data_IF_269105792941
#
_entry.id   IF_269105792941
#
_cell.length_a   1.000
_cell.length_b   1.000
_cell.length_c   1.000
_cell.angle_alpha   90.00
_cell.angle_beta   90.00
_cell.angle_gamma   90.00
#
_symmetry.space_group_name_H-M   'P 1'
#
loop_
_entity.id
_entity.type
_entity.pdbx_description
1 polymer ?
2 non-polymer ?
3 non-polymer ?
4 non-polymer ?
5 non-polymer ?
6 non-polymer ?
7 non-polymer ?
8 non-polymer ?
9 non-polymer ?
10 water ?
#
# COMPACT_ATOMS: atom_id res chain seq x y z
N UNK A 1 -10.54 -28.73 -12.76
CA UNK A 1 -9.61 -28.59 -11.60
C UNK A 1 -10.21 -27.67 -10.53
N UNK A 2 -9.73 -27.89 -9.29
CA UNK A 2 -9.86 -26.92 -8.22
C UNK A 2 -8.52 -26.23 -8.03
N UNK A 3 -8.55 -24.90 -8.15
CA UNK A 3 -7.40 -24.05 -7.87
C UNK A 3 -7.60 -23.33 -6.53
N UNK A 4 -6.65 -23.58 -5.62
CA UNK A 4 -6.57 -22.89 -4.34
C UNK A 4 -5.38 -21.93 -4.40
N UNK A 5 -5.66 -20.62 -4.26
CA UNK A 5 -4.61 -19.62 -4.14
C UNK A 5 -4.54 -19.07 -2.72
N UNK A 6 -3.33 -19.07 -2.17
CA UNK A 6 -2.95 -18.23 -1.04
C UNK A 6 -3.11 -16.76 -1.45
N UNK A 7 -3.19 -15.87 -0.47
CA UNK A 7 -3.43 -14.47 -0.79
C UNK A 7 -2.11 -13.71 -0.74
N UNK A 8 -1.47 -13.71 0.44
CA UNK A 8 -0.26 -12.95 0.66
C UNK A 8 0.94 -13.54 -0.09
N UNK A 9 1.60 -12.64 -0.83
CA UNK A 9 2.76 -12.91 -1.67
C UNK A 9 2.44 -14.00 -2.71
N UNK A 10 1.18 -14.00 -3.16
CA UNK A 10 0.68 -14.86 -4.22
C UNK A 10 -0.24 -14.04 -5.12
N UNK A 11 -1.36 -13.55 -4.58
CA UNK A 11 -2.32 -12.72 -5.31
C UNK A 11 -1.94 -11.24 -5.18
N UNK A 12 -1.31 -10.89 -4.05
CA UNK A 12 -0.90 -9.53 -3.74
C UNK A 12 0.52 -9.57 -3.19
N UNK A 13 1.30 -8.51 -3.43
CA UNK A 13 2.45 -8.25 -2.58
C UNK A 13 1.93 -7.71 -1.25
N UNK A 14 2.47 -8.23 -0.13
CA UNK A 14 2.16 -7.71 1.19
C UNK A 14 3.47 -7.50 1.95
N UNK A 15 3.57 -6.41 2.72
CA UNK A 15 4.78 -6.08 3.47
C UNK A 15 4.37 -5.42 4.78
N UNK A 16 4.51 -6.15 5.90
CA UNK A 16 4.26 -5.63 7.24
C UNK A 16 5.36 -4.67 7.73
N UNK A 17 6.39 -4.38 6.91
CA UNK A 17 7.40 -3.40 7.32
C UNK A 17 6.82 -2.00 7.34
N UNK A 18 5.83 -1.75 6.47
CA UNK A 18 5.05 -0.53 6.47
C UNK A 18 4.27 -0.34 7.79
N UNK A 19 3.74 -1.41 8.39
CA UNK A 19 3.10 -1.34 9.71
C UNK A 19 4.10 -0.94 10.79
N UNK A 20 5.29 -1.57 10.80
CA UNK A 20 6.32 -1.24 11.80
C UNK A 20 6.73 0.23 11.67
N UNK A 21 6.84 0.67 10.41
CA UNK A 21 7.05 2.07 10.08
C UNK A 21 6.04 3.02 10.71
N UNK A 22 4.76 2.75 10.45
CA UNK A 22 3.69 3.57 11.00
C UNK A 22 3.72 3.57 12.53
N UNK A 23 4.08 2.44 13.15
CA UNK A 23 4.14 2.37 14.61
C UNK A 23 5.37 3.12 15.12
N UNK A 24 6.49 3.08 14.38
CA UNK A 24 7.65 3.84 14.75
C UNK A 24 7.33 5.34 14.63
N UNK A 25 6.51 5.70 13.65
CA UNK A 25 6.14 7.09 13.42
C UNK A 25 5.30 7.59 14.60
N UNK A 26 4.28 6.84 15.05
CA UNK A 26 3.51 7.27 16.22
C UNK A 26 4.35 7.17 17.49
N UNK A 27 5.04 6.04 17.74
CA UNK A 27 5.55 5.77 19.07
C UNK A 27 6.94 6.36 19.28
N UNK A 28 7.66 6.60 18.16
CA UNK A 28 9.02 7.11 18.17
C UNK A 28 9.98 5.99 18.60
N UNK A 29 9.49 4.73 18.63
CA UNK A 29 10.35 3.59 18.88
C UNK A 29 11.19 3.37 17.61
N UNK A 30 12.55 3.25 17.71
CA UNK A 30 13.39 2.92 16.56
C UNK A 30 12.88 1.67 15.86
N UNK A 31 12.81 1.83 14.53
CA UNK A 31 12.30 0.83 13.59
C UNK A 31 13.03 -0.50 13.79
N UNK A 32 14.37 -0.40 13.94
CA UNK A 32 15.19 -1.58 14.10
C UNK A 32 14.74 -2.35 15.34
N UNK A 33 14.24 -1.64 16.37
CA UNK A 33 13.76 -2.34 17.56
C UNK A 33 12.50 -3.15 17.23
N UNK A 34 11.57 -2.55 16.48
CA UNK A 34 10.30 -3.21 16.19
C UNK A 34 10.57 -4.39 15.27
N UNK A 35 11.46 -4.23 14.30
CA UNK A 35 11.89 -5.38 13.51
C UNK A 35 12.42 -6.51 14.39
N UNK A 36 13.26 -6.25 15.40
CA UNK A 36 13.82 -7.40 16.12
C UNK A 36 12.74 -8.06 16.97
N UNK A 37 11.72 -7.30 17.40
CA UNK A 37 10.79 -7.77 18.42
C UNK A 37 9.47 -8.30 17.82
N UNK A 38 9.29 -8.22 16.49
CA UNK A 38 8.07 -8.58 15.80
C UNK A 38 8.14 -10.01 15.22
N UNK A 39 7.47 -10.94 15.89
CA UNK A 39 7.61 -12.38 15.69
C UNK A 39 6.21 -12.93 15.42
N UNK A 40 6.11 -14.02 14.67
CA UNK A 40 4.80 -14.58 14.36
C UNK A 40 4.60 -15.92 15.12
N UNK A 41 4.34 -15.82 16.44
CA UNK A 41 4.14 -16.97 17.31
C UNK A 41 2.68 -17.28 17.68
N UNK A 42 2.44 -17.52 18.97
CA UNK A 42 1.25 -18.17 19.48
C UNK A 42 -0.01 -17.31 19.31
N UNK A 43 0.09 -16.05 19.71
CA UNK A 43 -1.03 -15.12 19.65
C UNK A 43 -1.43 -14.87 18.19
N UNK A 44 -0.45 -14.91 17.28
CA UNK A 44 -0.76 -14.84 15.86
C UNK A 44 -1.65 -15.99 15.45
N UNK A 45 -1.20 -17.23 15.78
CA UNK A 45 -1.83 -18.47 15.36
C UNK A 45 -3.26 -18.52 15.90
N UNK A 46 -3.41 -18.16 17.18
CA UNK A 46 -4.69 -18.12 17.83
C UNK A 46 -5.60 -17.14 17.08
N UNK A 47 -5.06 -15.95 16.77
CA UNK A 47 -5.84 -14.91 16.16
C UNK A 47 -6.18 -15.30 14.73
N UNK A 48 -5.25 -15.95 14.02
CA UNK A 48 -5.59 -16.48 12.71
C UNK A 48 -6.82 -17.42 12.79
N UNK A 49 -6.91 -18.25 13.83
CA UNK A 49 -8.00 -19.20 13.97
C UNK A 49 -9.22 -18.57 14.66
N UNK A 50 -9.16 -17.25 14.89
CA UNK A 50 -10.32 -16.56 15.44
C UNK A 50 -10.58 -16.94 16.90
N UNK A 51 -9.53 -17.41 17.60
CA UNK A 51 -9.64 -17.99 18.93
C UNK A 51 -9.40 -16.97 20.02
N UNK A 52 -8.76 -15.83 19.68
CA UNK A 52 -8.69 -14.66 20.56
C UNK A 52 -9.20 -13.46 19.78
N UNK A 53 -9.70 -12.46 20.52
CA UNK A 53 -10.22 -11.22 19.96
C UNK A 53 -9.11 -10.37 19.33
N UNK A 54 -9.51 -9.45 18.46
CA UNK A 54 -8.64 -8.44 17.89
C UNK A 54 -7.88 -7.71 19.02
N UNK A 55 -8.61 -7.33 20.09
CA UNK A 55 -8.09 -6.56 21.20
C UNK A 55 -7.04 -7.38 21.94
N UNK A 56 -7.33 -8.66 22.20
CA UNK A 56 -6.39 -9.55 22.88
C UNK A 56 -5.15 -9.80 22.01
N UNK A 57 -5.32 -9.85 20.69
CA UNK A 57 -4.18 -9.95 19.78
C UNK A 57 -3.32 -8.67 19.84
N UNK A 58 -3.99 -7.51 19.69
CA UNK A 58 -3.36 -6.20 19.76
C UNK A 58 -2.52 -6.11 21.02
N UNK A 59 -3.11 -6.60 22.11
CA UNK A 59 -2.54 -6.61 23.45
C UNK A 59 -1.30 -7.49 23.51
N UNK A 60 -1.40 -8.70 22.99
CA UNK A 60 -0.28 -9.63 22.94
C UNK A 60 0.90 -9.07 22.16
N UNK A 61 0.67 -8.42 21.00
CA UNK A 61 1.77 -7.87 20.23
C UNK A 61 2.38 -6.64 20.91
N UNK A 62 1.54 -5.81 21.54
CA UNK A 62 1.98 -4.63 22.25
C UNK A 62 2.79 -5.02 23.50
N UNK A 63 2.44 -6.15 24.14
CA UNK A 63 3.22 -6.65 25.26
C UNK A 63 4.61 -7.04 24.77
N UNK A 64 4.67 -7.84 23.70
CA UNK A 64 5.95 -8.34 23.21
C UNK A 64 6.82 -7.21 22.68
N UNK A 65 6.25 -6.17 22.05
CA UNK A 65 7.06 -5.17 21.37
C UNK A 65 7.16 -3.87 22.18
N UNK A 66 6.56 -3.86 23.38
CA UNK A 66 6.56 -2.70 24.26
C UNK A 66 6.01 -1.45 23.56
N UNK A 67 4.90 -1.64 22.81
CA UNK A 67 4.19 -0.60 22.10
C UNK A 67 3.16 0.04 23.03
N UNK A 68 3.29 1.35 23.36
CA UNK A 68 2.28 2.04 24.17
C UNK A 68 1.18 2.62 23.29
N UNK A 69 0.38 1.72 22.70
CA UNK A 69 -0.67 2.03 21.75
C UNK A 69 -2.01 1.60 22.35
N UNK A 70 -3.07 2.37 22.11
CA UNK A 70 -4.43 1.88 22.30
C UNK A 70 -4.72 0.83 21.22
N UNK A 71 -5.82 0.10 21.39
CA UNK A 71 -6.28 -0.76 20.32
C UNK A 71 -6.41 0.05 19.02
N UNK A 72 -7.05 1.23 19.10
CA UNK A 72 -7.32 2.06 17.93
C UNK A 72 -6.01 2.42 17.19
N UNK A 73 -4.95 2.76 17.95
CA UNK A 73 -3.67 3.16 17.37
C UNK A 73 -2.96 1.97 16.72
N UNK A 74 -3.05 0.80 17.40
CA UNK A 74 -2.62 -0.47 16.86
C UNK A 74 -3.23 -0.67 15.46
N UNK A 75 -4.57 -0.59 15.40
CA UNK A 75 -5.33 -0.89 14.20
C UNK A 75 -4.94 0.12 13.13
N UNK A 76 -4.80 1.35 13.59
CA UNK A 76 -4.49 2.45 12.71
C UNK A 76 -3.22 2.15 11.90
N UNK A 77 -2.17 1.69 12.61
CA UNK A 77 -0.91 1.31 11.98
C UNK A 77 -0.93 -0.03 11.25
N UNK A 78 -1.68 -1.00 11.81
CA UNK A 78 -2.01 -2.26 11.16
C UNK A 78 -2.53 -2.02 9.75
N UNK A 79 -3.50 -1.10 9.67
CA UNK A 79 -4.10 -0.69 8.40
C UNK A 79 -3.10 -0.19 7.34
N UNK A 80 -1.86 0.16 7.73
CA UNK A 80 -0.90 0.75 6.79
C UNK A 80 -0.19 -0.33 5.97
N UNK A 81 -0.45 -1.61 6.27
CA UNK A 81 0.30 -2.68 5.62
C UNK A 81 0.32 -2.44 4.11
N UNK A 82 1.51 -2.54 3.52
CA UNK A 82 1.65 -2.42 2.07
C UNK A 82 0.98 -3.60 1.37
N UNK A 83 0.08 -3.31 0.42
CA UNK A 83 -0.60 -4.33 -0.36
C UNK A 83 -0.71 -3.83 -1.81
N UNK A 84 -0.13 -4.58 -2.75
CA UNK A 84 -0.20 -4.30 -4.18
C UNK A 84 -0.80 -5.50 -4.90
N UNK A 85 -1.87 -5.32 -5.69
CA UNK A 85 -2.40 -6.40 -6.52
C UNK A 85 -1.31 -6.91 -7.45
N UNK A 86 -1.35 -8.21 -7.76
CA UNK A 86 -0.61 -8.80 -8.87
C UNK A 86 -1.62 -9.05 -9.97
N UNK A 87 -1.78 -8.14 -10.97
CA UNK A 87 -2.91 -8.20 -11.89
C UNK A 87 -2.84 -9.40 -12.84
N UNK A 88 -1.62 -9.85 -13.14
CA UNK A 88 -1.42 -11.06 -13.93
C UNK A 88 -2.13 -12.23 -13.25
N UNK A 89 -2.03 -12.31 -11.91
CA UNK A 89 -2.60 -13.42 -11.15
C UNK A 89 -4.12 -13.30 -11.10
N UNK A 90 -4.63 -12.07 -10.97
CA UNK A 90 -6.08 -11.83 -11.02
C UNK A 90 -6.64 -12.27 -12.38
N UNK A 91 -5.95 -11.94 -13.48
CA UNK A 91 -6.40 -12.22 -14.83
C UNK A 91 -6.52 -13.73 -15.06
N UNK A 92 -5.48 -14.47 -14.65
CA UNK A 92 -5.46 -15.92 -14.67
C UNK A 92 -6.66 -16.50 -13.90
N UNK A 93 -6.92 -15.99 -12.69
CA UNK A 93 -7.99 -16.53 -11.89
C UNK A 93 -9.33 -16.38 -12.62
N UNK A 94 -9.50 -15.28 -13.36
CA UNK A 94 -10.75 -15.01 -14.05
C UNK A 94 -10.90 -15.95 -15.25
N UNK A 95 -9.80 -16.09 -15.99
CA UNK A 95 -9.71 -16.94 -17.17
C UNK A 95 -10.02 -18.38 -16.78
N UNK A 96 -9.46 -18.85 -15.66
CA UNK A 96 -9.70 -20.22 -15.19
C UNK A 96 -11.18 -20.47 -14.93
N UNK A 97 -11.91 -19.45 -14.44
CA UNK A 97 -13.30 -19.62 -14.07
C UNK A 97 -14.21 -19.63 -15.30
N UNK A 98 -13.91 -18.78 -16.29
CA UNK A 98 -14.67 -18.74 -17.53
C UNK A 98 -14.26 -19.90 -18.45
N UNK A 99 -13.24 -20.69 -18.06
CA UNK A 99 -13.01 -22.00 -18.66
C UNK A 99 -13.72 -23.10 -17.87
N UNK A 100 -14.31 -22.76 -16.73
CA UNK A 100 -15.13 -23.71 -15.98
C UNK A 100 -14.38 -24.40 -14.85
N UNK A 101 -13.09 -24.12 -14.69
CA UNK A 101 -12.41 -24.52 -13.46
C UNK A 101 -13.00 -23.81 -12.24
N UNK A 102 -12.67 -24.35 -11.06
CA UNK A 102 -13.14 -23.82 -9.79
C UNK A 102 -11.97 -23.12 -9.10
N UNK A 103 -12.16 -21.83 -8.76
CA UNK A 103 -11.05 -21.00 -8.29
C UNK A 103 -11.39 -20.41 -6.92
N UNK A 104 -10.57 -20.73 -5.91
CA UNK A 104 -10.82 -20.27 -4.55
C UNK A 104 -9.54 -19.72 -3.90
N UNK A 105 -9.77 -18.95 -2.83
CA UNK A 105 -8.71 -18.36 -2.02
C UNK A 105 -8.78 -19.05 -0.66
N UNK A 106 -7.61 -19.46 -0.18
CA UNK A 106 -7.43 -19.94 1.18
C UNK A 106 -6.33 -19.11 1.85
N UNK A 107 -6.72 -18.44 2.95
CA UNK A 107 -5.87 -17.43 3.57
C UNK A 107 -5.91 -17.53 5.08
N UNK A 108 -4.69 -17.66 5.65
CA UNK A 108 -4.42 -17.31 7.03
C UNK A 108 -4.41 -15.78 7.18
N UNK A 109 -5.32 -15.22 7.99
CA UNK A 109 -5.59 -13.79 8.01
C UNK A 109 -5.62 -13.24 9.43
N UNK A 110 -4.94 -12.09 9.56
CA UNK A 110 -4.85 -11.34 10.80
C UNK A 110 -5.60 -10.02 10.66
N UNK A 111 -6.60 -10.03 9.76
CA UNK A 111 -7.55 -8.95 9.65
C UNK A 111 -8.12 -8.68 11.04
N UNK A 112 -8.47 -7.41 11.24
CA UNK A 112 -9.18 -6.99 12.43
C UNK A 112 -10.57 -6.51 12.00
N UNK A 113 -11.51 -6.53 12.94
CA UNK A 113 -12.82 -5.96 12.69
C UNK A 113 -12.74 -4.51 12.25
N UNK A 114 -11.66 -3.75 12.53
CA UNK A 114 -11.62 -2.33 12.18
C UNK A 114 -10.82 -2.03 10.91
N UNK A 115 -10.30 -3.04 10.23
CA UNK A 115 -9.39 -2.81 9.13
C UNK A 115 -10.01 -3.29 7.82
N UNK A 116 -9.55 -2.65 6.74
CA UNK A 116 -9.88 -3.00 5.37
C UNK A 116 -8.72 -3.84 4.84
N UNK A 117 -9.00 -5.11 4.48
CA UNK A 117 -7.94 -6.10 4.28
C UNK A 117 -8.10 -6.69 2.88
N UNK A 118 -7.03 -7.27 2.24
CA UNK A 118 -7.07 -7.77 0.87
C UNK A 118 -8.23 -8.71 0.49
N UNK A 119 -8.61 -9.62 1.38
CA UNK A 119 -9.72 -10.53 1.11
C UNK A 119 -11.01 -9.74 0.89
N UNK A 120 -11.06 -8.49 1.41
CA UNK A 120 -12.25 -7.64 1.26
C UNK A 120 -12.16 -6.81 -0.01
N UNK A 121 -11.02 -6.81 -0.69
CA UNK A 121 -10.89 -5.99 -1.89
C UNK A 121 -11.86 -6.50 -2.94
N UNK A 122 -12.66 -5.63 -3.61
CA UNK A 122 -13.58 -6.09 -4.65
C UNK A 122 -12.91 -6.83 -5.81
N UNK A 123 -11.64 -6.50 -6.13
CA UNK A 123 -10.93 -7.09 -7.26
C UNK A 123 -10.64 -8.54 -6.95
N UNK A 124 -10.50 -8.84 -5.64
CA UNK A 124 -10.14 -10.16 -5.16
C UNK A 124 -11.42 -10.99 -4.93
N UNK A 125 -12.44 -10.41 -4.31
CA UNK A 125 -13.70 -11.10 -4.16
C UNK A 125 -14.23 -11.61 -5.51
N UNK A 126 -14.10 -10.79 -6.58
CA UNK A 126 -14.67 -11.07 -7.90
C UNK A 126 -13.79 -11.97 -8.78
N UNK A 127 -12.53 -12.21 -8.39
CA UNK A 127 -11.64 -13.09 -9.14
C UNK A 127 -11.83 -14.55 -8.71
N UNK A 128 -12.49 -14.76 -7.56
CA UNK A 128 -12.56 -16.04 -6.87
C UNK A 128 -14.01 -16.53 -6.70
N UNK A 129 -14.22 -17.85 -6.80
CA UNK A 129 -15.51 -18.45 -6.54
C UNK A 129 -15.88 -18.33 -5.06
N UNK A 130 -14.93 -18.65 -4.19
CA UNK A 130 -15.14 -18.57 -2.76
C UNK A 130 -13.81 -18.14 -2.12
N UNK A 131 -13.89 -17.49 -0.94
CA UNK A 131 -12.69 -17.15 -0.20
C UNK A 131 -12.79 -17.80 1.17
N UNK A 132 -11.85 -18.69 1.45
CA UNK A 132 -11.84 -19.41 2.71
C UNK A 132 -10.84 -18.71 3.61
N UNK A 133 -11.26 -18.33 4.83
CA UNK A 133 -10.46 -17.52 5.72
C UNK A 133 -10.35 -18.22 7.07
N UNK A 134 -9.13 -18.22 7.61
CA UNK A 134 -8.80 -18.93 8.82
C UNK A 134 -9.70 -18.49 9.98
N UNK A 135 -9.99 -17.20 10.12
CA UNK A 135 -10.67 -16.71 11.30
C UNK A 135 -12.09 -17.25 11.29
N UNK A 136 -12.67 -17.36 10.08
CA UNK A 136 -14.03 -17.86 9.89
C UNK A 136 -14.07 -19.35 10.24
N UNK A 137 -13.04 -20.10 9.86
CA UNK A 137 -13.03 -21.55 9.97
C UNK A 137 -12.59 -22.06 11.35
N UNK A 138 -11.92 -21.21 12.14
CA UNK A 138 -11.29 -21.67 13.38
C UNK A 138 -10.14 -22.64 13.09
N UNK A 139 -9.50 -22.49 11.91
CA UNK A 139 -8.39 -23.34 11.47
C UNK A 139 -7.36 -22.46 10.74
N UNK A 140 -6.10 -22.91 10.69
CA UNK A 140 -5.09 -22.23 9.89
C UNK A 140 -4.25 -23.24 9.13
N UNK A 141 -3.76 -22.82 7.97
CA UNK A 141 -2.68 -23.53 7.31
C UNK A 141 -1.44 -23.52 8.23
N UNK A 142 -0.62 -24.60 8.30
CA UNK A 142 -0.72 -25.80 7.45
C UNK A 142 -1.45 -27.05 7.97
N UNK A 143 -2.35 -26.83 8.95
CA UNK A 143 -3.20 -27.84 9.56
C UNK A 143 -4.02 -28.58 8.49
N UNK A 144 -3.99 -29.92 8.56
CA UNK A 144 -4.63 -30.77 7.58
C UNK A 144 -6.11 -30.38 7.42
N UNK A 145 -6.74 -30.07 8.56
CA UNK A 145 -8.18 -29.84 8.61
C UNK A 145 -8.61 -28.72 7.67
N UNK A 146 -7.76 -27.71 7.46
CA UNK A 146 -8.18 -26.56 6.70
C UNK A 146 -8.20 -26.93 5.21
N UNK A 147 -7.19 -27.69 4.74
CA UNK A 147 -7.17 -28.17 3.36
C UNK A 147 -8.33 -29.14 3.16
N UNK A 148 -8.51 -30.06 4.12
CA UNK A 148 -9.62 -30.97 4.07
C UNK A 148 -10.96 -30.22 3.96
N UNK A 149 -11.15 -29.18 4.79
CA UNK A 149 -12.37 -28.38 4.72
C UNK A 149 -12.66 -27.95 3.27
N UNK A 150 -11.66 -27.41 2.58
CA UNK A 150 -11.85 -26.87 1.24
C UNK A 150 -12.15 -27.99 0.23
N UNK A 151 -11.45 -29.13 0.34
CA UNK A 151 -11.72 -30.27 -0.54
C UNK A 151 -13.14 -30.78 -0.32
N UNK A 152 -13.53 -30.88 0.96
CA UNK A 152 -14.88 -31.32 1.29
C UNK A 152 -15.92 -30.30 0.79
N UNK A 153 -15.75 -29.02 1.11
CA UNK A 153 -16.76 -28.02 0.79
C UNK A 153 -16.88 -27.84 -0.73
N UNK A 154 -15.77 -27.99 -1.46
CA UNK A 154 -15.76 -27.80 -2.91
C UNK A 154 -16.11 -29.12 -3.62
N UNK A 155 -15.95 -30.26 -2.90
CA UNK A 155 -16.14 -31.58 -3.48
C UNK A 155 -15.13 -31.90 -4.57
N UNK A 156 -13.84 -31.91 -4.22
CA UNK A 156 -12.79 -32.34 -5.13
C UNK A 156 -11.81 -33.24 -4.37
N UNK A 157 -11.06 -34.05 -5.12
CA UNK A 157 -10.06 -34.92 -4.52
C UNK A 157 -8.69 -34.25 -4.58
N UNK A 158 -7.74 -34.66 -3.70
CA UNK A 158 -6.36 -34.19 -3.80
C UNK A 158 -5.79 -34.10 -5.22
N UNK A 159 -6.09 -35.08 -6.07
CA UNK A 159 -5.40 -35.22 -7.35
C UNK A 159 -6.03 -34.32 -8.41
N UNK A 160 -7.24 -33.82 -8.13
CA UNK A 160 -7.89 -32.82 -8.96
C UNK A 160 -7.67 -31.40 -8.41
N UNK A 161 -6.70 -31.24 -7.49
CA UNK A 161 -6.54 -29.98 -6.78
C UNK A 161 -5.09 -29.51 -6.89
N UNK A 162 -4.93 -28.25 -7.33
CA UNK A 162 -3.65 -27.56 -7.37
C UNK A 162 -3.68 -26.35 -6.45
N UNK A 163 -2.66 -26.25 -5.58
CA UNK A 163 -2.56 -25.24 -4.55
C UNK A 163 -1.30 -24.43 -4.73
N UNK A 164 -1.44 -23.09 -4.70
CA UNK A 164 -0.32 -22.16 -4.78
C UNK A 164 -0.15 -21.40 -3.47
N UNK A 165 1.06 -21.45 -2.90
CA UNK A 165 1.41 -20.74 -1.68
C UNK A 165 2.92 -20.50 -1.61
N UNK A 166 3.32 -19.34 -1.09
CA UNK A 166 4.71 -18.94 -1.00
C UNK A 166 5.40 -19.49 0.23
N UNK A 167 4.64 -20.09 1.16
CA UNK A 167 5.20 -20.58 2.42
C UNK A 167 5.37 -22.09 2.30
N UNK A 168 6.53 -22.61 2.69
CA UNK A 168 6.91 -23.98 2.36
C UNK A 168 6.22 -24.93 3.32
N UNK A 169 6.09 -24.53 4.60
CA UNK A 169 5.30 -25.28 5.57
C UNK A 169 3.86 -25.47 5.08
N UNK A 170 3.33 -24.46 4.39
CA UNK A 170 1.97 -24.53 3.88
C UNK A 170 1.90 -25.54 2.75
N UNK A 171 2.96 -25.54 1.93
CA UNK A 171 3.09 -26.42 0.79
C UNK A 171 3.16 -27.87 1.28
N UNK A 172 3.87 -28.12 2.39
CA UNK A 172 4.03 -29.43 3.00
C UNK A 172 2.69 -29.99 3.49
N UNK A 173 1.93 -29.19 4.27
CA UNK A 173 0.66 -29.61 4.83
C UNK A 173 -0.30 -30.10 3.76
N UNK A 174 -0.27 -29.42 2.61
CA UNK A 174 -1.10 -29.77 1.46
C UNK A 174 -0.53 -30.97 0.72
N UNK A 175 0.80 -31.10 0.66
CA UNK A 175 1.43 -32.26 0.03
C UNK A 175 1.12 -33.54 0.82
N UNK A 176 1.07 -33.44 2.17
CA UNK A 176 0.79 -34.59 3.02
C UNK A 176 -0.58 -35.19 2.69
N UNK A 177 -1.45 -34.44 2.02
CA UNK A 177 -2.80 -34.90 1.70
C UNK A 177 -2.90 -35.26 0.21
N UNK A 178 -1.74 -35.26 -0.46
CA UNK A 178 -1.65 -35.55 -1.88
C UNK A 178 -2.31 -34.49 -2.77
N UNK A 179 -2.30 -33.21 -2.32
CA UNK A 179 -2.73 -32.08 -3.14
C UNK A 179 -1.53 -31.65 -3.97
N UNK A 180 -1.73 -31.31 -5.26
CA UNK A 180 -0.64 -30.79 -6.06
C UNK A 180 -0.34 -29.35 -5.62
N UNK A 181 0.80 -29.20 -4.95
CA UNK A 181 1.17 -27.95 -4.30
C UNK A 181 2.31 -27.31 -5.08
N UNK A 182 2.15 -26.02 -5.43
CA UNK A 182 3.18 -25.28 -6.15
C UNK A 182 3.74 -24.17 -5.28
N UNK A 183 5.01 -24.27 -4.88
CA UNK A 183 5.61 -23.22 -4.08
C UNK A 183 5.78 -21.98 -4.95
N UNK A 184 5.27 -20.85 -4.44
CA UNK A 184 5.40 -19.58 -5.14
C UNK A 184 6.70 -18.93 -4.67
N UNK A 185 7.72 -18.94 -5.55
CA UNK A 185 9.05 -18.42 -5.24
C UNK A 185 9.14 -16.92 -5.56
N UNK A 186 8.33 -16.47 -6.53
CA UNK A 186 8.43 -15.12 -7.05
C UNK A 186 7.22 -14.89 -7.96
N UNK A 187 7.23 -13.75 -8.66
CA UNK A 187 6.07 -13.32 -9.40
C UNK A 187 5.93 -14.08 -10.74
N UNK A 188 6.94 -14.88 -11.15
CA UNK A 188 6.85 -15.66 -12.39
C UNK A 188 6.30 -17.08 -12.21
N UNK A 189 6.25 -17.61 -10.97
CA UNK A 189 5.93 -19.02 -10.74
C UNK A 189 4.55 -19.35 -11.31
N UNK A 190 3.59 -18.45 -11.15
CA UNK A 190 2.21 -18.74 -11.47
C UNK A 190 1.95 -18.45 -12.96
N UNK A 191 2.43 -17.31 -13.51
CA UNK A 191 2.41 -17.13 -14.97
C UNK A 191 3.07 -18.27 -15.73
N UNK A 192 4.23 -18.76 -15.25
CA UNK A 192 4.96 -19.86 -15.89
C UNK A 192 4.14 -21.14 -15.84
N UNK A 193 3.61 -21.48 -14.65
CA UNK A 193 2.88 -22.72 -14.47
C UNK A 193 1.70 -22.80 -15.45
N UNK A 194 1.06 -21.66 -15.72
CA UNK A 194 -0.15 -21.70 -16.53
C UNK A 194 0.17 -21.57 -18.02
N UNK A 195 1.32 -20.97 -18.36
CA UNK A 195 1.82 -21.00 -19.72
C UNK A 195 2.05 -22.45 -20.15
N UNK A 196 2.64 -23.27 -19.24
CA UNK A 196 2.96 -24.66 -19.52
C UNK A 196 1.68 -25.51 -19.58
N UNK A 197 0.63 -25.09 -18.86
CA UNK A 197 -0.65 -25.78 -18.93
C UNK A 197 -1.30 -25.46 -20.28
N UNK A 198 -1.18 -24.20 -20.74
CA UNK A 198 -1.75 -23.75 -22.00
C UNK A 198 -1.09 -24.52 -23.15
N UNK A 199 0.24 -24.66 -23.05
CA UNK A 199 1.07 -25.29 -24.07
C UNK A 199 0.67 -26.76 -24.28
N UNK A 200 0.11 -27.38 -23.22
CA UNK A 200 -0.42 -28.73 -23.29
C UNK A 200 -1.91 -28.70 -23.66
N UNK A 201 -2.23 -28.71 -24.97
CA UNK A 201 -3.59 -28.94 -25.41
C UNK A 201 -3.57 -29.87 -26.64
N UNK A 202 -2.84 -29.51 -27.71
CA UNK A 202 -2.80 -30.33 -28.91
C UNK A 202 -1.81 -31.50 -28.71
N UNK B 1 23.41 21.61 -10.45
CA UNK B 1 21.97 21.87 -10.70
C UNK B 1 21.17 21.65 -9.41
N UNK B 2 20.00 22.29 -9.33
CA UNK B 2 18.99 21.95 -8.33
C UNK B 2 17.95 21.09 -9.03
N UNK B 3 17.77 19.84 -8.54
CA UNK B 3 16.64 18.99 -8.94
C UNK B 3 15.56 19.02 -7.85
N UNK B 4 14.34 19.39 -8.29
CA UNK B 4 13.16 19.43 -7.43
C UNK B 4 12.21 18.34 -7.91
N UNK B 5 11.96 17.38 -7.01
CA UNK B 5 11.05 16.27 -7.25
C UNK B 5 9.78 16.45 -6.44
N UNK B 6 8.64 16.47 -7.14
CA UNK B 6 7.34 16.13 -6.59
C UNK B 6 7.39 14.72 -5.97
N UNK B 7 6.43 14.39 -5.10
CA UNK B 7 6.48 13.13 -4.38
C UNK B 7 5.45 12.15 -4.97
N UNK B 8 4.17 12.50 -4.95
CA UNK B 8 3.10 11.64 -5.42
C UNK B 8 3.11 11.47 -6.94
N UNK B 9 3.18 10.19 -7.36
CA UNK B 9 3.23 9.77 -8.75
C UNK B 9 4.45 10.36 -9.46
N UNK B 10 5.53 10.51 -8.68
CA UNK B 10 6.85 10.88 -9.18
C UNK B 10 7.92 10.03 -8.51
N UNK B 11 7.95 10.04 -7.17
CA UNK B 11 8.89 9.25 -6.37
C UNK B 11 8.20 7.97 -5.89
N UNK B 12 6.87 8.06 -5.74
CA UNK B 12 6.05 6.97 -5.24
C UNK B 12 4.81 6.88 -6.14
N UNK B 13 4.27 5.68 -6.33
CA UNK B 13 2.89 5.55 -6.76
C UNK B 13 2.00 5.79 -5.54
N UNK B 14 0.94 6.56 -5.74
CA UNK B 14 -0.02 6.81 -4.68
C UNK B 14 -1.43 6.64 -5.25
N UNK B 15 -2.30 5.94 -4.52
CA UNK B 15 -3.66 5.75 -4.99
C UNK B 15 -4.65 5.93 -3.84
N UNK B 16 -5.43 7.04 -3.87
CA UNK B 16 -6.46 7.31 -2.88
C UNK B 16 -7.70 6.43 -3.07
N UNK B 17 -7.78 5.66 -4.15
CA UNK B 17 -8.91 4.76 -4.33
C UNK B 17 -8.96 3.75 -3.18
N UNK B 18 -7.80 3.45 -2.59
CA UNK B 18 -7.66 2.53 -1.47
C UNK B 18 -8.30 3.11 -0.21
N UNK B 19 -8.19 4.44 -0.03
CA UNK B 19 -8.83 5.15 1.07
C UNK B 19 -10.36 5.03 0.95
N UNK B 20 -10.87 5.16 -0.29
CA UNK B 20 -12.31 5.14 -0.54
C UNK B 20 -12.80 3.74 -0.23
N UNK B 21 -12.01 2.76 -0.69
CA UNK B 21 -12.19 1.37 -0.31
C UNK B 21 -12.32 1.16 1.20
N UNK B 22 -11.38 1.70 1.96
CA UNK B 22 -11.34 1.58 3.41
C UNK B 22 -12.55 2.24 4.06
N UNK B 23 -12.90 3.44 3.61
CA UNK B 23 -14.07 4.14 4.13
C UNK B 23 -15.36 3.41 3.71
N UNK B 24 -15.34 2.78 2.53
CA UNK B 24 -16.50 2.01 2.11
C UNK B 24 -16.64 0.76 2.97
N UNK B 25 -15.50 0.10 3.26
CA UNK B 25 -15.47 -1.03 4.17
C UNK B 25 -16.11 -0.64 5.51
N UNK B 26 -15.71 0.48 6.12
CA UNK B 26 -16.23 0.81 7.45
C UNK B 26 -17.70 1.22 7.37
N UNK B 27 -18.05 2.09 6.43
CA UNK B 27 -19.34 2.77 6.45
C UNK B 27 -20.43 1.97 5.74
N UNK B 28 -20.00 1.12 4.79
CA UNK B 28 -20.92 0.38 3.92
C UNK B 28 -21.50 1.32 2.87
N UNK B 29 -20.96 2.53 2.74
CA UNK B 29 -21.37 3.38 1.63
C UNK B 29 -20.82 2.74 0.36
N UNK B 30 -21.64 2.54 -0.69
CA UNK B 30 -21.13 2.02 -1.96
C UNK B 30 -19.98 2.87 -2.47
N UNK B 31 -18.96 2.15 -2.95
CA UNK B 31 -17.71 2.74 -3.40
C UNK B 31 -17.99 3.79 -4.49
N UNK B 32 -18.94 3.51 -5.39
CA UNK B 32 -19.21 4.43 -6.49
C UNK B 32 -19.70 5.76 -5.92
N UNK B 33 -20.43 5.73 -4.79
CA UNK B 33 -20.87 6.98 -4.18
C UNK B 33 -19.67 7.84 -3.77
N UNK B 34 -18.66 7.21 -3.15
CA UNK B 34 -17.51 7.95 -2.64
C UNK B 34 -16.64 8.45 -3.77
N UNK B 35 -16.58 7.74 -4.89
CA UNK B 35 -15.83 8.26 -6.02
C UNK B 35 -16.50 9.48 -6.65
N UNK B 36 -17.84 9.49 -6.81
CA UNK B 36 -18.39 10.67 -7.47
C UNK B 36 -18.42 11.87 -6.51
N UNK B 37 -18.19 11.68 -5.21
CA UNK B 37 -18.32 12.79 -4.26
C UNK B 37 -16.99 13.23 -3.64
N UNK B 38 -15.88 12.52 -3.92
CA UNK B 38 -14.54 12.86 -3.43
C UNK B 38 -13.85 13.86 -4.36
N UNK B 39 -13.76 15.13 -3.94
CA UNK B 39 -13.35 16.25 -4.78
C UNK B 39 -12.26 17.09 -4.09
N UNK B 40 -11.39 17.67 -4.93
CA UNK B 40 -10.24 18.47 -4.50
C UNK B 40 -10.63 19.95 -4.31
N UNK B 41 -11.42 20.24 -3.27
CA UNK B 41 -11.99 21.56 -3.05
C UNK B 41 -11.02 22.54 -2.38
N UNK B 42 -11.58 23.63 -1.85
CA UNK B 42 -10.82 24.63 -1.12
C UNK B 42 -10.33 24.06 0.21
N UNK B 43 -11.13 23.23 0.89
CA UNK B 43 -10.74 22.60 2.15
C UNK B 43 -9.43 21.81 2.00
N UNK B 44 -9.27 21.17 0.84
CA UNK B 44 -8.05 20.47 0.49
C UNK B 44 -6.87 21.44 0.43
N UNK B 45 -7.05 22.55 -0.32
CA UNK B 45 -6.03 23.58 -0.55
C UNK B 45 -5.60 24.20 0.76
N UNK B 46 -6.58 24.53 1.61
CA UNK B 46 -6.32 25.12 2.90
C UNK B 46 -5.51 24.17 3.76
N UNK B 47 -5.90 22.88 3.79
CA UNK B 47 -5.24 21.88 4.61
C UNK B 47 -3.83 21.64 4.09
N UNK B 48 -3.66 21.70 2.78
CA UNK B 48 -2.33 21.62 2.18
C UNK B 48 -1.42 22.75 2.70
N UNK B 49 -1.97 23.97 2.80
CA UNK B 49 -1.22 25.14 3.28
C UNK B 49 -1.23 25.20 4.81
N UNK B 50 -1.77 24.17 5.48
CA UNK B 50 -1.77 24.13 6.93
C UNK B 50 -2.67 25.20 7.55
N UNK B 51 -3.66 25.70 6.79
CA UNK B 51 -4.46 26.85 7.17
C UNK B 51 -5.66 26.38 7.98
N UNK B 52 -6.05 25.10 7.86
CA UNK B 52 -7.10 24.52 8.71
C UNK B 52 -6.55 23.26 9.35
N UNK B 53 -7.11 22.89 10.51
CA UNK B 53 -6.66 21.72 11.23
C UNK B 53 -6.93 20.43 10.43
N UNK B 54 -6.28 19.34 10.85
CA UNK B 54 -6.60 17.98 10.42
C UNK B 54 -8.09 17.71 10.64
N UNK B 55 -8.60 18.06 11.84
CA UNK B 55 -9.97 17.79 12.27
C UNK B 55 -10.98 18.56 11.42
N UNK B 56 -10.67 19.82 11.12
CA UNK B 56 -11.52 20.65 10.28
C UNK B 56 -11.58 20.10 8.86
N UNK B 57 -10.43 19.62 8.34
CA UNK B 57 -10.31 18.97 7.03
C UNK B 57 -11.18 17.70 6.96
N UNK B 58 -11.07 16.87 8.00
CA UNK B 58 -11.83 15.64 8.13
C UNK B 58 -13.30 15.99 8.05
N UNK B 59 -13.70 17.02 8.82
CA UNK B 59 -15.07 17.50 8.90
C UNK B 59 -15.49 17.96 7.51
N UNK B 60 -14.66 18.71 6.80
CA UNK B 60 -15.07 19.21 5.49
C UNK B 60 -15.38 18.04 4.56
N UNK B 61 -14.46 17.07 4.43
CA UNK B 61 -14.59 15.96 3.48
C UNK B 61 -15.76 15.04 3.83
N UNK B 62 -15.95 14.82 5.14
CA UNK B 62 -17.04 14.03 5.68
C UNK B 62 -18.39 14.66 5.35
N UNK B 63 -18.50 15.99 5.47
CA UNK B 63 -19.71 16.68 5.06
C UNK B 63 -19.88 16.57 3.55
N UNK B 64 -18.86 16.88 2.77
CA UNK B 64 -18.96 16.71 1.34
C UNK B 64 -19.50 15.31 1.01
N UNK B 65 -18.97 14.24 1.64
CA UNK B 65 -19.15 12.87 1.14
C UNK B 65 -20.16 12.08 1.98
N UNK B 66 -20.68 12.70 3.05
CA UNK B 66 -21.67 12.10 3.94
C UNK B 66 -21.10 10.85 4.62
N UNK B 67 -19.91 11.03 5.21
CA UNK B 67 -19.21 10.01 5.97
C UNK B 67 -19.57 10.16 7.44
N UNK B 68 -20.27 9.19 8.06
CA UNK B 68 -20.48 9.20 9.51
C UNK B 68 -19.30 8.59 10.25
N UNK B 69 -18.12 9.24 10.13
CA UNK B 69 -16.85 8.80 10.72
C UNK B 69 -16.42 9.78 11.80
N UNK B 70 -15.80 9.29 12.87
CA UNK B 70 -15.06 10.17 13.76
C UNK B 70 -13.79 10.65 13.06
N UNK B 71 -13.09 11.58 13.73
CA UNK B 71 -11.77 11.97 13.28
C UNK B 71 -10.88 10.71 13.17
N UNK B 72 -10.89 9.85 14.20
CA UNK B 72 -10.01 8.70 14.29
C UNK B 72 -10.26 7.71 13.14
N UNK B 73 -11.55 7.46 12.83
CA UNK B 73 -11.96 6.54 11.78
C UNK B 73 -11.59 7.12 10.42
N UNK B 74 -11.79 8.43 10.27
CA UNK B 74 -11.35 9.13 9.07
C UNK B 74 -9.87 8.89 8.81
N UNK B 75 -9.07 9.15 9.85
CA UNK B 75 -7.61 9.07 9.78
C UNK B 75 -7.20 7.63 9.45
N UNK B 76 -7.88 6.71 10.13
CA UNK B 76 -7.66 5.28 10.01
C UNK B 76 -7.77 4.86 8.53
N UNK B 77 -8.82 5.33 7.83
CA UNK B 77 -8.97 5.04 6.41
C UNK B 77 -7.94 5.77 5.55
N UNK B 78 -7.70 7.05 5.89
CA UNK B 78 -6.69 7.89 5.26
C UNK B 78 -5.35 7.17 5.20
N UNK B 79 -4.98 6.56 6.34
CA UNK B 79 -3.77 5.76 6.48
C UNK B 79 -3.65 4.63 5.43
N UNK B 80 -4.77 4.20 4.82
CA UNK B 80 -4.73 3.04 3.94
C UNK B 80 -4.24 3.40 2.55
N UNK B 81 -3.91 4.67 2.30
CA UNK B 81 -3.61 5.11 0.93
C UNK B 81 -2.49 4.23 0.39
N UNK B 82 -2.68 3.75 -0.84
CA UNK B 82 -1.68 2.93 -1.50
C UNK B 82 -0.44 3.74 -1.82
N UNK B 83 0.73 3.33 -1.29
CA UNK B 83 2.00 3.98 -1.59
C UNK B 83 3.08 2.92 -1.90
N UNK B 84 3.67 3.04 -3.09
CA UNK B 84 4.72 2.13 -3.55
C UNK B 84 5.91 2.97 -3.99
N UNK B 85 7.09 2.73 -3.40
CA UNK B 85 8.32 3.38 -3.86
C UNK B 85 8.58 3.08 -5.34
N UNK B 86 9.10 4.07 -6.08
CA UNK B 86 9.72 3.82 -7.37
C UNK B 86 11.22 3.77 -7.12
N UNK B 87 11.85 2.57 -6.96
CA UNK B 87 13.26 2.50 -6.52
C UNK B 87 14.25 3.06 -7.56
N UNK B 88 13.86 3.01 -8.83
CA UNK B 88 14.63 3.62 -9.90
C UNK B 88 14.90 5.10 -9.56
N UNK B 89 13.89 5.78 -8.99
CA UNK B 89 13.93 7.21 -8.77
C UNK B 89 14.72 7.54 -7.51
N UNK B 90 14.45 6.80 -6.42
CA UNK B 90 15.25 6.92 -5.20
C UNK B 90 16.76 6.81 -5.54
N UNK B 91 17.11 5.89 -6.45
CA UNK B 91 18.50 5.61 -6.79
C UNK B 91 19.10 6.78 -7.57
N UNK B 92 18.39 7.21 -8.63
CA UNK B 92 18.76 8.39 -9.40
C UNK B 92 19.02 9.58 -8.49
N UNK B 93 18.14 9.79 -7.51
CA UNK B 93 18.29 10.91 -6.59
C UNK B 93 19.58 10.80 -5.78
N UNK B 94 19.90 9.60 -5.24
CA UNK B 94 21.14 9.39 -4.50
C UNK B 94 22.34 9.67 -5.40
N UNK B 95 22.26 9.21 -6.66
CA UNK B 95 23.36 9.32 -7.61
C UNK B 95 23.60 10.79 -8.00
N UNK B 96 22.53 11.53 -8.31
CA UNK B 96 22.60 12.97 -8.52
C UNK B 96 23.34 13.68 -7.37
N UNK B 97 23.17 13.24 -6.11
CA UNK B 97 23.78 13.97 -5.00
C UNK B 97 25.24 13.60 -4.80
N UNK B 98 25.57 12.32 -4.97
CA UNK B 98 26.97 11.92 -4.87
C UNK B 98 27.75 12.42 -6.11
N UNK B 99 27.07 12.90 -7.16
CA UNK B 99 27.71 13.69 -8.21
C UNK B 99 27.69 15.18 -7.88
N UNK B 100 27.14 15.54 -6.70
CA UNK B 100 27.20 16.91 -6.20
C UNK B 100 26.16 17.85 -6.81
N UNK B 101 25.20 17.34 -7.60
CA UNK B 101 23.98 18.10 -7.80
C UNK B 101 23.16 18.12 -6.51
N UNK B 102 22.25 19.10 -6.38
CA UNK B 102 21.40 19.29 -5.21
C UNK B 102 20.01 18.74 -5.51
N UNK B 103 19.49 17.91 -4.60
CA UNK B 103 18.24 17.17 -4.83
C UNK B 103 17.28 17.40 -3.67
N UNK B 104 16.12 18.02 -3.96
CA UNK B 104 15.11 18.28 -2.92
C UNK B 104 13.74 17.74 -3.36
N UNK B 105 12.86 17.58 -2.36
CA UNK B 105 11.48 17.21 -2.58
C UNK B 105 10.63 18.45 -2.34
N UNK B 106 9.64 18.67 -3.23
CA UNK B 106 8.62 19.69 -3.09
C UNK B 106 7.24 19.03 -3.24
N UNK B 107 6.47 19.02 -2.14
CA UNK B 107 5.23 18.24 -2.07
C UNK B 107 4.12 19.04 -1.40
N UNK B 108 3.00 19.16 -2.13
CA UNK B 108 1.68 19.41 -1.57
C UNK B 108 1.21 18.16 -0.85
N UNK B 109 0.92 18.28 0.45
CA UNK B 109 0.70 17.12 1.29
C UNK B 109 -0.49 17.35 2.22
N UNK B 110 -1.31 16.28 2.30
CA UNK B 110 -2.48 16.17 3.16
C UNK B 110 -2.24 15.13 4.26
N UNK B 111 -0.97 14.98 4.63
CA UNK B 111 -0.59 14.25 5.82
C UNK B 111 -1.46 14.78 6.96
N UNK B 112 -1.76 13.92 7.90
CA UNK B 112 -2.36 14.31 9.16
C UNK B 112 -1.34 14.06 10.27
N UNK B 113 -1.54 14.70 11.42
CA UNK B 113 -0.69 14.46 12.57
C UNK B 113 -0.78 13.02 13.06
N UNK B 114 -1.82 12.25 12.68
CA UNK B 114 -1.95 10.86 13.14
C UNK B 114 -1.55 9.84 12.07
N UNK B 115 -1.22 10.28 10.85
CA UNK B 115 -0.85 9.35 9.81
C UNK B 115 0.66 9.31 9.51
N UNK B 116 1.10 8.12 9.11
CA UNK B 116 2.44 7.87 8.63
C UNK B 116 2.40 8.02 7.11
N UNK B 117 3.18 8.98 6.57
CA UNK B 117 2.97 9.45 5.21
C UNK B 117 4.30 9.38 4.48
N UNK B 118 4.33 9.35 3.13
CA UNK B 118 5.56 9.15 2.34
C UNK B 118 6.75 10.08 2.65
N UNK B 119 6.51 11.38 2.83
CA UNK B 119 7.58 12.29 3.21
C UNK B 119 8.25 11.90 4.53
N UNK B 120 7.61 10.98 5.28
CA UNK B 120 8.21 10.52 6.53
C UNK B 120 8.94 9.19 6.32
N UNK B 121 8.80 8.58 5.15
CA UNK B 121 9.47 7.32 4.90
C UNK B 121 10.98 7.56 4.92
N UNK B 122 11.75 6.79 5.71
CA UNK B 122 13.23 6.89 5.74
C UNK B 122 13.89 6.81 4.36
N UNK B 123 13.35 6.01 3.43
CA UNK B 123 13.99 5.82 2.13
C UNK B 123 13.88 7.11 1.34
N UNK B 124 12.83 7.90 1.64
CA UNK B 124 12.58 9.14 0.94
C UNK B 124 13.38 10.27 1.58
N UNK B 125 13.45 10.29 2.93
CA UNK B 125 14.26 11.28 3.61
C UNK B 125 15.74 11.17 3.22
N UNK B 126 16.28 9.94 3.15
CA UNK B 126 17.70 9.71 2.86
C UNK B 126 18.05 9.93 1.38
N UNK B 127 17.06 10.00 0.48
CA UNK B 127 17.30 10.24 -0.95
C UNK B 127 17.42 11.74 -1.25
N UNK B 128 16.93 12.59 -0.32
CA UNK B 128 16.73 14.02 -0.53
C UNK B 128 17.65 14.84 0.38
N UNK B 129 18.14 15.99 -0.15
CA UNK B 129 18.90 16.94 0.67
C UNK B 129 17.93 17.64 1.64
N UNK B 130 16.75 17.98 1.12
CA UNK B 130 15.73 18.68 1.89
C UNK B 130 14.36 18.29 1.33
N UNK B 131 13.35 18.27 2.22
CA UNK B 131 11.97 18.04 1.81
C UNK B 131 11.17 19.27 2.19
N UNK B 132 10.60 19.90 1.16
CA UNK B 132 9.77 21.09 1.32
C UNK B 132 8.32 20.61 1.24
N UNK B 133 7.52 20.92 2.28
CA UNK B 133 6.14 20.47 2.43
C UNK B 133 5.21 21.66 2.56
N UNK B 134 4.06 21.58 1.87
CA UNK B 134 3.11 22.68 1.81
C UNK B 134 2.66 23.12 3.21
N UNK B 135 2.36 22.17 4.12
CA UNK B 135 1.75 22.49 5.40
C UNK B 135 2.77 23.27 6.23
N UNK B 136 4.05 22.95 6.05
CA UNK B 136 5.10 23.62 6.81
C UNK B 136 5.25 25.05 6.31
N UNK B 137 5.12 25.27 5.00
CA UNK B 137 5.39 26.55 4.38
C UNK B 137 4.18 27.49 4.39
N UNK B 138 2.94 27.00 4.58
CA UNK B 138 1.78 27.85 4.35
C UNK B 138 1.58 28.21 2.87
N UNK B 139 2.11 27.37 1.96
CA UNK B 139 2.01 27.59 0.52
C UNK B 139 1.74 26.23 -0.13
N UNK B 140 1.27 26.26 -1.38
CA UNK B 140 1.11 25.04 -2.15
C UNK B 140 1.41 25.34 -3.61
N UNK B 141 1.94 24.33 -4.29
CA UNK B 141 1.95 24.37 -5.75
C UNK B 141 0.51 24.48 -6.24
N UNK B 142 0.23 25.22 -7.35
CA UNK B 142 1.26 25.83 -8.20
C UNK B 142 1.60 27.32 -7.97
N UNK B 143 1.40 27.78 -6.72
CA UNK B 143 1.63 29.16 -6.32
C UNK B 143 3.10 29.54 -6.49
N UNK B 144 3.35 30.67 -7.16
CA UNK B 144 4.70 31.10 -7.48
C UNK B 144 5.57 31.05 -6.23
N UNK B 145 4.98 31.45 -5.10
CA UNK B 145 5.73 31.70 -3.87
C UNK B 145 6.44 30.44 -3.37
N UNK B 146 5.86 29.27 -3.62
CA UNK B 146 6.43 28.05 -3.09
C UNK B 146 7.69 27.71 -3.91
N UNK B 147 7.63 27.85 -5.24
CA UNK B 147 8.80 27.67 -6.09
C UNK B 147 9.87 28.69 -5.68
N UNK B 148 9.50 29.97 -5.68
CA UNK B 148 10.38 31.01 -5.19
C UNK B 148 11.02 30.66 -3.83
N UNK B 149 10.24 30.19 -2.85
CA UNK B 149 10.79 29.78 -1.58
C UNK B 149 11.94 28.77 -1.73
N UNK B 150 11.76 27.75 -2.57
CA UNK B 150 12.78 26.71 -2.74
C UNK B 150 14.03 27.27 -3.43
N UNK B 151 13.85 28.03 -4.54
CA UNK B 151 14.93 28.73 -5.23
C UNK B 151 15.72 29.59 -4.26
N UNK B 152 15.01 30.36 -3.45
CA UNK B 152 15.67 31.27 -2.53
C UNK B 152 16.44 30.46 -1.48
N UNK B 153 15.77 29.54 -0.77
CA UNK B 153 16.40 28.81 0.32
C UNK B 153 17.51 27.88 -0.16
N UNK B 154 17.47 27.44 -1.44
CA UNK B 154 18.50 26.57 -1.98
C UNK B 154 19.64 27.40 -2.59
N UNK B 155 19.35 28.64 -3.03
CA UNK B 155 20.35 29.50 -3.64
C UNK B 155 20.66 29.12 -5.09
N UNK B 156 19.62 28.89 -5.88
CA UNK B 156 19.77 28.63 -7.30
C UNK B 156 18.81 29.55 -8.05
N UNK B 157 19.08 29.73 -9.35
CA UNK B 157 18.22 30.49 -10.25
C UNK B 157 17.27 29.56 -11.00
N UNK B 158 16.19 30.08 -11.61
CA UNK B 158 15.36 29.27 -12.49
C UNK B 158 16.10 28.49 -13.58
N UNK B 159 17.05 29.13 -14.25
CA UNK B 159 17.74 28.54 -15.40
C UNK B 159 18.62 27.38 -14.96
N UNK B 160 18.96 27.36 -13.65
CA UNK B 160 19.77 26.32 -13.05
C UNK B 160 18.94 25.32 -12.24
N UNK B 161 17.64 25.27 -12.49
CA UNK B 161 16.75 24.39 -11.74
C UNK B 161 15.94 23.54 -12.70
N UNK B 162 15.84 22.24 -12.41
CA UNK B 162 14.93 21.35 -13.12
C UNK B 162 13.93 20.75 -12.12
N UNK B 163 12.65 20.71 -12.54
CA UNK B 163 11.54 20.34 -11.67
C UNK B 163 10.69 19.28 -12.36
N UNK B 164 10.36 18.22 -11.59
CA UNK B 164 9.60 17.08 -12.08
C UNK B 164 8.27 16.98 -11.33
N UNK B 165 7.16 17.01 -12.08
CA UNK B 165 5.83 16.83 -11.51
C UNK B 165 4.90 16.21 -12.54
N UNK B 166 4.02 15.31 -12.08
CA UNK B 166 3.05 14.64 -12.92
C UNK B 166 1.78 15.48 -13.16
N UNK B 167 1.73 16.72 -12.63
CA UNK B 167 0.54 17.56 -12.68
C UNK B 167 0.86 18.78 -13.55
N UNK B 168 0.00 19.08 -14.52
CA UNK B 168 0.38 20.04 -15.54
C UNK B 168 0.28 21.46 -14.99
N UNK B 169 -0.68 21.69 -14.08
CA UNK B 169 -0.78 23.01 -13.45
C UNK B 169 0.48 23.31 -12.65
N UNK B 170 1.03 22.27 -12.00
CA UNK B 170 2.22 22.42 -11.19
C UNK B 170 3.39 22.81 -12.10
N UNK B 171 3.46 22.14 -13.25
CA UNK B 171 4.49 22.38 -14.24
C UNK B 171 4.38 23.83 -14.73
N UNK B 172 3.14 24.26 -15.02
CA UNK B 172 2.84 25.62 -15.46
C UNK B 172 3.33 26.65 -14.44
N UNK B 173 3.09 26.43 -13.14
CA UNK B 173 3.50 27.36 -12.09
C UNK B 173 5.02 27.59 -12.11
N UNK B 174 5.75 26.50 -12.28
CA UNK B 174 7.19 26.52 -12.33
C UNK B 174 7.69 27.16 -13.61
N UNK B 175 6.98 26.95 -14.74
CA UNK B 175 7.39 27.51 -16.02
C UNK B 175 7.29 29.03 -16.00
N UNK B 176 6.23 29.57 -15.37
CA UNK B 176 6.02 31.01 -15.34
C UNK B 176 7.21 31.69 -14.66
N UNK B 177 8.03 30.92 -13.93
CA UNK B 177 9.20 31.46 -13.24
C UNK B 177 10.50 31.11 -13.99
N UNK B 178 10.38 30.62 -15.23
CA UNK B 178 11.54 30.22 -16.03
C UNK B 178 12.32 29.04 -15.45
N UNK B 179 11.67 28.22 -14.60
CA UNK B 179 12.22 26.96 -14.15
C UNK B 179 12.04 25.93 -15.27
N UNK B 180 13.05 25.08 -15.48
CA UNK B 180 12.94 23.95 -16.40
C UNK B 180 12.04 22.90 -15.76
N UNK B 181 10.96 22.53 -16.47
CA UNK B 181 9.88 21.78 -15.87
C UNK B 181 9.50 20.60 -16.76
N UNK B 182 9.71 19.38 -16.24
CA UNK B 182 9.46 18.13 -16.95
C UNK B 182 8.19 17.47 -16.45
N UNK B 183 7.12 17.44 -17.26
CA UNK B 183 5.94 16.67 -16.93
C UNK B 183 6.32 15.21 -16.81
N UNK B 184 5.93 14.59 -15.69
CA UNK B 184 6.14 13.17 -15.49
C UNK B 184 4.90 12.44 -16.01
N UNK B 185 5.01 11.85 -17.23
CA UNK B 185 3.92 11.16 -17.91
C UNK B 185 3.73 9.74 -17.40
N UNK B 186 4.84 9.10 -16.97
CA UNK B 186 4.89 7.68 -16.62
C UNK B 186 6.21 7.39 -15.92
N UNK B 187 6.44 6.10 -15.61
CA UNK B 187 7.65 5.57 -15.00
C UNK B 187 8.94 5.88 -15.76
N UNK B 188 8.88 6.01 -17.08
CA UNK B 188 10.07 6.10 -17.90
C UNK B 188 10.63 7.52 -17.95
N UNK B 189 9.78 8.53 -17.71
CA UNK B 189 10.12 9.92 -18.00
C UNK B 189 11.39 10.36 -17.27
N UNK B 190 11.54 9.95 -16.01
CA UNK B 190 12.66 10.37 -15.18
C UNK B 190 13.90 9.54 -15.49
N UNK B 191 13.82 8.18 -15.49
CA UNK B 191 14.92 7.36 -16.01
C UNK B 191 15.46 7.74 -17.39
N UNK B 192 14.58 8.02 -18.36
CA UNK B 192 14.99 8.48 -19.69
C UNK B 192 15.77 9.79 -19.57
N UNK B 193 15.18 10.78 -18.90
CA UNK B 193 15.77 12.10 -18.78
C UNK B 193 17.16 12.02 -18.18
N UNK B 194 17.38 11.10 -17.22
CA UNK B 194 18.63 11.06 -16.49
C UNK B 194 19.61 10.04 -17.07
N UNK B 195 19.20 9.35 -18.16
CA UNK B 195 20.11 8.50 -18.93
C UNK B 195 21.36 9.30 -19.28
N UNK B 196 21.16 10.38 -20.05
CA UNK B 196 22.26 11.13 -20.63
C UNK B 196 22.87 12.11 -19.61
N UNK B 197 22.10 12.52 -18.59
CA UNK B 197 22.56 13.49 -17.59
C UNK B 197 23.55 12.86 -16.61
N UNK B 198 23.31 11.61 -16.20
CA UNK B 198 24.25 10.88 -15.34
C UNK B 198 25.49 10.43 -16.13
N UNK B 199 25.41 10.42 -17.47
CA UNK B 199 26.51 10.11 -18.38
C UNK B 199 26.71 11.24 -19.41
X LIG C 1 -5.71 -30.75 12.45
X LIG C 1 -5.40 -31.04 11.10
X LIG C 1 -4.65 -29.88 13.13
X LIG C 1 -5.20 -29.19 14.27
X LIG C 1 -4.49 -29.41 15.49
X LIG C 1 -5.13 -30.53 16.26
X LIG C 1 -6.20 -30.07 17.09
X LIG D 1 -0.28 -17.75 3.60
X LIG D 1 -0.06 -15.44 2.58
X LIG D 1 -1.46 -16.48 3.15
X LIG D 1 -2.76 -17.42 3.95
X LIG D 1 -2.72 -15.40 2.48
X LIG E 1 8.32 5.93 11.27
X LIG E 1 9.23 5.55 10.27
X LIG E 1 9.90 4.22 10.57
X LIG E 1 10.46 3.64 9.39
X LIG E 1 9.53 3.48 8.31
X LIG E 1 9.77 2.24 7.46
X LIG E 1 9.98 2.61 6.09
X LIG E 1 8.81 2.77 5.27
X LIG E 1 7.96 1.51 5.27
X LIG E 1 8.29 0.64 4.18
X LIG E 1 7.91 1.18 2.91
X LIG E 1 9.10 1.48 2.06
X LIG E 1 8.98 0.89 0.79
X LIG F 1 2.40 7.01 22.46
X LIG F 1 1.07 7.09 22.78
X LIG F 1 0.51 7.98 21.96
X LIG F 1 1.46 8.46 21.12
X LIG F 1 2.65 7.86 21.44
X LIG G 1 1.26 -17.45 8.10
X LIG G 1 0.01 -17.74 8.71
X LIG G 1 1.44 -18.21 6.82
X LIG G 1 0.23 -18.52 6.12
X LIG H 1 1.47 -16.11 1.56
X LIG I 1 -8.07 -0.58 -3.63
X LIG I 1 -7.83 0.24 -4.77
X LIG I 1 -9.43 -1.26 -3.69
X LIG I 1 -9.26 -2.61 -3.24
X LIG I 1 -10.49 -0.50 -2.90
X LIG I 1 -11.82 -0.65 -3.41
X LIG J 1 -1.94 -12.26 4.22
X LIG J 1 -0.65 -12.58 4.74
X LIG J 1 -3.00 -12.06 5.29
X LIG J 1 -4.28 -11.93 4.64
X LIG J 1 -2.68 -10.89 6.21
X LIG J 1 -2.99 -11.09 7.60
X LIG K 1 -13.15 -4.79 7.19
X LIG L 1 16.14 15.89 4.88
X LIG L 1 16.19 14.89 3.88
X LIG L 1 14.78 16.56 4.90
X LIG L 1 13.82 15.65 5.42
X LIG L 1 14.77 17.89 5.66
X LIG L 1 13.79 18.79 5.17
X LIG M 1 1.75 17.22 -6.35
X LIG M 1 2.25 14.73 -6.18
X LIG M 1 2.75 16.22 -5.27
X LIG M 1 3.20 17.68 -4.30
X LIG M 1 3.71 15.35 -4.07
X LIG N 1 -2.69 18.37 -5.65
X LIG N 1 -2.50 19.13 -4.48
X LIG N 1 -1.40 17.93 -6.26
X LIG N 1 -0.31 18.85 -6.14
X LIG O 1 -1.10 13.60 -0.50
X LIG O 1 -1.64 13.80 0.78
X LIG O 1 0.42 13.67 -0.54
X LIG O 1 0.95 12.99 -1.67
X LIG O 1 0.62 13.59 -2.93
X LIG O 1 -0.36 12.74 -3.67
X LIG O 1 -0.85 13.35 -4.84
X LIG P 1 2.35 14.33 -8.09
X LIG Q 1 3.42 10.98 11.07
#
# INVERSE_FOLDING_TARGET
MLYIFDLGNVIVDIDFNRVLGAWSDLTRIPLASLKKSFHMGEAFHQHERGEISDEAFAEALCHEMALPLSYEQFSHGWQAVFVALRPEVIAIMHKLREQGHRVVVLSNTNRLHTTFWPEEYPEIRDAADHIYLSQDLGMRKPEARIYQHVLQAEGFSPSDTVFFDDNADNIEGANQLGITSILVKDKTTIPDYFAKVLCLEH
MLYIFDLGNVIVDIDFNRVLGAWSDLTRIPLASLKKSFHMGEAFHQHERGEISDEAFAEALCHEMALPLSYEQFSHGWQAVFVALRPEVIAIMHKLREQGHRVVVLSNTNRLHTTFWPEEYPEIRDAADHIYLSQDLGMRKPEARIYQHVLQAEGFSPSDTVFFDDNADNIEGANQLGITSILVKDKTTIPDYFAKVLCLEH
PEG C1 O1 C2 O2 C3 C4 O4
KQB O1 F1 MG1 F2 F3
PG4 O1 C1 C2 O2 C3 C4 O3 C5 C6 O4 C7 C8 O5
IMD N1 C2 N3 C4 C5
EDO C1 O1 C2 O2
MG MG
GOL C1 O1 C2 O2 C3 O3
GOL C1 O1 C2 O2 C3 O3
CA CA
GOL C1 O1 C2 O2 C3 O3
KQB O1 F1 MG1 F2 F3
EDO C1 O1 C2 O2
PEG C1 O1 C2 O2 C3 C4 O4
MG MG
CA CA
#
